data_IF_296217169899
#
_entry.id   IF_296217169899
#
_cell.length_a   1.000
_cell.length_b   1.000
_cell.length_c   1.000
_cell.angle_alpha   90.00
_cell.angle_beta   90.00
_cell.angle_gamma   90.00
#
_symmetry.space_group_name_H-M   'P 1'
#
loop_
_entity.id
_entity.type
_entity.pdbx_description
1 polymer ?
#
# COMPACT_ATOMS: atom_id res chain seq x y z
N UNK A 1 -49.50 28.33 -11.63
CA UNK A 1 -48.13 29.30 -11.63
C UNK A 1 -48.16 28.86 -9.71
N UNK A 2 -46.76 28.03 -9.53
CA UNK A 2 -45.43 28.23 -8.27
C UNK A 2 -44.21 28.28 -8.89
N UNK A 3 -43.65 29.98 -7.68
CA UNK A 3 -42.48 30.59 -8.53
C UNK A 3 -41.57 29.70 -8.12
N UNK A 4 -40.99 29.42 -9.12
CA UNK A 4 -39.51 28.24 -9.39
C UNK A 4 -38.74 29.26 -8.76
N UNK A 5 -38.15 29.49 -7.24
CA UNK A 5 -36.99 30.13 -6.80
C UNK A 5 -35.34 29.81 -8.00
N UNK A 6 -35.11 30.65 -8.77
CA UNK A 6 -33.60 31.08 -9.14
C UNK A 6 -32.45 30.90 -7.98
N UNK A 7 -31.83 30.00 -8.18
CA UNK A 7 -30.46 30.13 -7.27
C UNK A 7 -29.96 29.62 -6.50
N UNK A 8 -30.40 28.11 -6.13
CA UNK A 8 -30.11 27.05 -5.72
C UNK A 8 -28.81 26.61 -6.42
N UNK A 9 -27.91 26.76 -6.47
CA UNK A 9 -26.48 25.76 -6.69
C UNK A 9 -26.73 23.75 -6.38
N UNK A 10 -27.34 23.67 -7.31
CA UNK A 10 -27.71 21.99 -7.49
C UNK A 10 -26.16 21.66 -6.84
N UNK A 11 -26.20 20.71 -6.08
CA UNK A 11 -24.54 20.17 -5.40
C UNK A 11 -24.37 19.26 -6.50
N UNK A 12 -23.37 18.66 -7.01
CA UNK A 12 -22.68 17.73 -7.55
C UNK A 12 -23.65 16.51 -7.28
N UNK A 13 -23.84 15.80 -6.49
CA UNK A 13 -24.55 15.09 -5.64
C UNK A 13 -25.83 14.79 -6.16
N UNK A 14 -26.81 16.14 -6.22
CA UNK A 14 -28.12 16.46 -6.50
C UNK A 14 -27.94 16.06 -8.01
N UNK A 15 -27.13 16.73 -9.04
CA UNK A 15 -26.99 16.44 -10.62
C UNK A 15 -26.55 14.97 -11.04
N UNK A 16 -25.35 14.41 -10.24
CA UNK A 16 -25.36 13.13 -9.81
C UNK A 16 -26.46 11.63 -9.52
N UNK A 17 -27.26 12.28 -9.01
CA UNK A 17 -28.51 11.45 -8.62
C UNK A 17 -29.89 11.28 -10.15
N UNK A 18 -30.31 13.05 -10.40
CA UNK A 18 -30.64 13.05 -11.44
C UNK A 18 -30.37 12.55 -13.11
N UNK A 19 -29.00 12.28 -13.09
CA UNK A 19 -28.61 11.50 -14.27
C UNK A 19 -29.22 9.75 -14.04
N UNK A 20 -28.58 9.37 -13.00
CA UNK A 20 -29.00 8.15 -12.22
C UNK A 20 -30.16 7.52 -11.95
N UNK A 21 -31.43 8.12 -11.54
CA UNK A 21 -32.35 7.82 -11.06
C UNK A 21 -33.35 7.96 -12.51
N UNK A 22 -33.16 6.58 -12.42
CA UNK A 22 -34.54 6.12 -13.22
C UNK A 22 -35.93 5.61 -12.17
N UNK A 23 -37.12 6.88 -12.23
CA UNK A 23 -37.76 6.69 -11.68
C UNK A 23 -38.89 5.27 -11.76
N UNK A 24 -38.90 4.95 -12.89
CA UNK A 24 -39.44 3.32 -13.21
C UNK A 24 -39.24 2.28 -12.96
N UNK A 25 -37.42 2.20 -12.26
CA UNK A 25 -36.85 1.18 -12.08
C UNK A 25 -36.63 1.76 -10.58
N UNK A 26 -36.68 2.53 -9.83
CA UNK A 26 -36.25 3.00 -8.04
C UNK A 26 -36.80 3.61 -7.76
N UNK A 27 -36.90 3.86 -6.20
CA UNK A 27 -36.98 4.77 -5.21
C UNK A 27 -36.37 6.18 -5.50
N UNK A 28 -36.79 7.28 -5.61
CA UNK A 28 -35.49 8.52 -5.58
C UNK A 28 -35.11 8.45 -4.43
N UNK A 29 -33.24 8.58 -4.47
CA UNK A 29 -32.80 8.72 -3.46
C UNK A 29 -32.51 10.13 -3.34
N UNK A 30 -32.16 10.72 -2.04
CA UNK A 30 -31.73 12.40 -1.80
C UNK A 30 -30.81 12.29 -1.75
N UNK A 31 -29.92 13.71 -1.87
CA UNK A 31 -28.68 13.70 -1.54
C UNK A 31 -27.86 13.81 -0.18
N UNK A 32 -28.80 13.86 0.61
CA UNK A 32 -28.33 13.71 2.09
C UNK A 32 -28.41 12.13 2.18
N UNK A 33 -29.06 11.69 1.55
CA UNK A 33 -29.28 9.83 1.65
C UNK A 33 -27.65 9.06 1.43
N UNK A 34 -27.19 10.33 0.50
CA UNK A 34 -25.96 9.31 0.01
C UNK A 34 -24.38 10.19 0.68
N UNK A 35 -24.67 11.42 1.54
CA UNK A 35 -23.51 11.59 2.15
C UNK A 35 -22.72 10.68 2.99
N UNK A 36 -20.96 10.92 2.75
CA UNK A 36 -20.20 9.81 3.48
C UNK A 36 -20.49 8.94 2.82
N UNK A 37 -21.23 8.22 1.73
CA UNK A 37 -21.50 6.98 1.15
C UNK A 37 -21.02 7.56 -0.44
N UNK A 38 -20.58 8.34 -1.11
CA UNK A 38 -20.54 8.63 -2.06
C UNK A 38 -19.07 7.78 -3.54
N UNK A 39 -18.55 7.30 -2.49
CA UNK A 39 -17.83 6.04 -2.89
C UNK A 39 -18.36 4.65 -3.47
N UNK A 40 -18.71 4.58 -2.34
CA UNK A 40 -19.59 3.25 -2.21
C UNK A 40 -21.05 3.31 -3.27
N UNK A 41 -21.10 4.32 -3.23
CA UNK A 41 -22.57 4.60 -4.28
C UNK A 41 -21.60 4.30 -5.95
N UNK A 42 -20.76 5.25 -5.98
CA UNK A 42 -20.15 5.23 -7.06
C UNK A 42 -20.11 3.34 -7.86
N UNK A 43 -19.54 3.03 -6.53
CA UNK A 43 -19.01 1.54 -6.96
C UNK A 43 -20.30 0.43 -7.21
N UNK A 44 -21.68 0.34 -6.25
CA UNK A 44 -22.86 0.07 -6.80
C UNK A 44 -23.57 0.27 -7.94
N UNK A 45 -23.28 1.69 -8.47
CA UNK A 45 -23.50 2.48 -9.90
C UNK A 45 -22.40 1.49 -10.84
N UNK A 46 -21.58 1.58 -10.65
CA UNK A 46 -21.09 0.66 -11.84
C UNK A 46 -21.07 -1.08 -11.77
N UNK A 47 -21.83 -1.39 -10.99
CA UNK A 47 -22.51 -2.91 -10.71
C UNK A 47 -23.78 -3.06 -11.22
N UNK A 48 -24.55 -1.55 -11.52
CA UNK A 48 -25.67 -1.58 -11.90
C UNK A 48 -26.73 -2.10 -11.03
N UNK A 49 -26.45 -1.58 -9.71
CA UNK A 49 -27.06 -2.09 -8.24
C UNK A 49 -27.19 -0.93 -7.36
N UNK A 50 -26.98 0.58 -7.83
CA UNK A 50 -27.51 1.67 -7.37
C UNK A 50 -28.21 1.87 -6.01
N UNK A 51 -29.43 1.22 -6.63
CA UNK A 51 -30.41 1.19 -5.82
C UNK A 51 -30.14 -0.05 -3.97
N UNK A 52 -29.28 -0.10 -3.99
CA UNK A 52 -28.86 -1.09 -2.56
C UNK A 52 -28.23 -0.04 -1.97
N UNK A 53 -27.94 1.38 -2.15
CA UNK A 53 -26.99 2.08 -1.21
C UNK A 53 -27.29 2.60 0.11
N UNK A 54 -29.01 2.23 0.49
CA UNK A 54 -29.68 2.07 1.47
C UNK A 54 -29.22 0.41 2.29
N UNK A 55 -29.11 -0.41 1.55
CA UNK A 55 -28.79 -1.70 2.23
C UNK A 55 -26.88 -1.34 3.01
N UNK A 56 -26.37 -0.80 1.47
CA UNK A 56 -24.98 -1.24 1.90
C UNK A 56 -24.57 -0.11 3.04
N UNK A 57 -25.09 1.26 3.14
CA UNK A 57 -24.54 2.56 3.92
C UNK A 57 -24.63 2.57 5.14
N UNK A 58 -25.62 1.41 5.27
CA UNK A 58 -25.98 0.82 6.84
C UNK A 58 -24.63 0.48 7.64
N UNK A 59 -24.05 -0.09 7.13
CA UNK A 59 -22.64 -0.82 7.25
C UNK A 59 -21.56 -0.71 6.97
N UNK A 60 -20.93 -0.20 5.38
CA UNK A 60 -20.17 0.16 4.75
C UNK A 60 -20.09 1.70 4.62
N UNK A 61 -19.09 2.51 4.90
CA UNK A 61 -18.93 4.15 4.74
C UNK A 61 -17.64 4.42 3.74
N UNK A 62 -17.25 5.03 2.89
CA UNK A 62 -16.36 6.15 2.29
C UNK A 62 -14.82 6.02 3.17
N UNK A 63 -15.00 6.20 4.21
CA UNK A 63 -13.43 6.36 5.09
C UNK A 63 -13.16 4.56 5.63
N UNK A 64 -14.34 3.60 5.56
CA UNK A 64 -14.00 2.50 6.15
C UNK A 64 -14.46 1.40 4.68
N UNK A 65 -14.01 1.52 3.71
CA UNK A 65 -14.08 0.53 2.43
C UNK A 65 -13.10 -0.44 2.62
N UNK A 66 -12.19 -0.43 3.76
CA UNK A 66 -11.27 -1.52 3.55
C UNK A 66 -12.19 -2.61 4.63
N UNK A 67 -12.77 -2.15 5.75
CA UNK A 67 -13.57 -3.29 6.29
C UNK A 67 -14.31 -4.81 5.83
N UNK A 68 -14.24 -5.42 6.35
CA UNK A 68 -14.59 -6.78 6.02
C UNK A 68 -16.12 -6.96 7.33
N UNK A 69 -17.12 -6.38 6.36
CA UNK A 69 -18.61 -6.06 6.94
C UNK A 69 -19.70 -7.06 6.32
N UNK A 70 -18.77 -8.09 4.99
CA UNK A 70 -19.41 -8.67 3.94
C UNK A 70 -20.39 -9.67 4.80
N UNK A 71 -20.37 -10.72 5.87
CA UNK A 71 -21.08 -11.24 6.39
C UNK A 71 -22.81 -10.31 7.02
N UNK A 72 -22.87 -9.29 7.10
CA UNK A 72 -23.77 -8.33 7.59
C UNK A 72 -23.76 -8.04 6.65
N UNK A 73 -23.83 -7.03 5.59
CA UNK A 73 -24.38 -6.51 3.90
C UNK A 73 -25.05 -8.61 3.09
N UNK A 74 -24.90 -9.13 3.63
CA UNK A 74 -25.15 -10.31 2.93
C UNK A 74 -26.38 -11.12 3.58
N UNK A 75 -26.27 -10.90 4.40
CA UNK A 75 -27.85 -11.05 5.62
C UNK A 75 -28.47 -9.79 4.71
N UNK A 76 -28.51 -8.72 5.07
CA UNK A 76 -29.48 -7.67 4.71
C UNK A 76 -29.98 -7.69 3.10
N UNK A 77 -28.65 -8.04 2.30
CA UNK A 77 -28.84 -8.89 1.07
C UNK A 77 -30.50 -10.04 0.66
N UNK A 78 -29.89 -11.08 1.54
CA UNK A 78 -31.00 -12.15 1.70
C UNK A 78 -32.01 -11.60 2.04
N UNK A 79 -31.87 -10.61 3.27
CA UNK A 79 -33.55 -10.41 3.48
C UNK A 79 -34.46 -9.74 2.44
N UNK A 80 -33.25 -8.95 1.52
CA UNK A 80 -34.10 -8.41 0.45
C UNK A 80 -34.97 -8.67 -1.09
N UNK A 81 -34.62 -10.30 -0.45
CA UNK A 81 -35.68 -11.14 -1.95
C UNK A 81 -34.77 -10.89 -3.01
N UNK A 82 -32.79 -10.75 -3.45
CA UNK A 82 -32.59 -10.26 -4.78
C UNK A 82 -32.26 -12.30 -4.85
N UNK A 83 -31.98 -12.40 -5.96
CA UNK A 83 -31.73 -13.93 -6.88
C UNK A 83 -30.57 -14.32 -6.24
N UNK A 84 -29.29 -13.07 -6.24
CA UNK A 84 -27.86 -13.64 -6.37
C UNK A 84 -27.51 -12.52 -5.48
N UNK A 85 -27.46 -12.25 -3.95
CA UNK A 85 -26.91 -11.50 -3.03
C UNK A 85 -25.47 -11.74 -2.63
N UNK A 86 -24.98 -13.19 -3.26
CA UNK A 86 -23.84 -13.75 -2.67
C UNK A 86 -23.08 -12.75 -4.25
N UNK A 87 -23.25 -12.93 -5.14
CA UNK A 87 -22.76 -12.78 -6.45
C UNK A 87 -22.68 -10.99 -6.46
N UNK A 88 -23.33 -9.94 -6.00
CA UNK A 88 -23.27 -8.74 -6.02
C UNK A 88 -22.16 -8.57 -4.94
N UNK A 89 -22.35 -8.91 -3.56
CA UNK A 89 -21.15 -8.90 -2.85
C UNK A 89 -19.75 -9.19 -3.06
N UNK A 90 -19.73 -10.41 -3.59
CA UNK A 90 -18.13 -10.29 -4.40
C UNK A 90 -17.78 -9.96 -5.61
N UNK A 91 -18.87 -9.45 -6.33
CA UNK A 91 -18.25 -8.23 -7.26
C UNK A 91 -17.92 -6.45 -6.54
N UNK A 92 -18.74 -6.88 -5.50
CA UNK A 92 -18.65 -5.49 -4.97
C UNK A 92 -17.38 -5.14 -4.03
N UNK A 93 -17.09 -6.57 -3.12
CA UNK A 93 -15.47 -6.60 -3.04
C UNK A 93 -14.33 -6.70 -3.65
N UNK A 94 -14.87 -6.89 -5.26
CA UNK A 94 -13.67 -6.90 -5.68
C UNK A 94 -13.49 -5.52 -6.55
N UNK A 95 -14.74 -4.95 -6.85
CA UNK A 95 -14.37 -3.30 -7.21
C UNK A 95 -14.15 -2.42 -6.14
N UNK A 96 -14.46 -2.38 -4.56
CA UNK A 96 -14.08 -1.71 -3.38
C UNK A 96 -12.62 -1.33 -3.37
N UNK A 97 -11.79 -2.29 -3.52
CA UNK A 97 -9.92 -2.15 -3.61
C UNK A 97 -10.02 -1.29 -4.79
N UNK A 98 -10.61 -0.69 -5.83
CA UNK A 98 -9.71 -0.03 -6.78
C UNK A 98 -10.48 1.55 -6.10
N UNK A 99 -11.09 1.52 -5.41
CA UNK A 99 -11.25 2.74 -4.34
C UNK A 99 -10.47 2.89 -3.12
N UNK A 100 -9.75 1.81 -2.82
CA UNK A 100 -9.01 2.12 -1.72
C UNK A 100 -7.67 2.01 -1.19
N UNK A 101 -7.39 3.59 -1.16
CA UNK A 101 -5.71 3.25 -0.95
C UNK A 101 -4.87 2.56 0.01
N UNK A 102 -3.99 1.58 -0.41
CA UNK A 102 -3.18 0.92 0.79
C UNK A 102 -3.05 1.97 1.76
N UNK A 103 -2.50 2.12 3.35
CA UNK A 103 -1.88 2.61 3.47
C UNK A 103 -0.59 2.04 4.07
N UNK A 104 0.35 2.93 4.08
CA UNK A 104 1.47 2.75 4.83
C UNK A 104 1.76 1.10 5.94
N UNK A 105 0.75 1.59 7.09
CA UNK A 105 0.87 1.20 7.86
C UNK A 105 0.12 -0.52 7.81
N UNK A 106 -0.41 -0.48 6.89
CA UNK A 106 -0.85 -1.74 6.36
C UNK A 106 0.03 -3.01 5.46
N UNK A 107 1.08 -2.29 5.47
CA UNK A 107 2.43 -2.99 4.68
C UNK A 107 3.16 -3.18 6.28
N UNK A 108 3.31 -2.24 6.53
CA UNK A 108 4.20 -2.82 7.86
C UNK A 108 3.40 -4.21 8.79
N UNK A 109 2.00 -4.01 8.61
CA UNK A 109 1.36 -5.58 9.14
C UNK A 109 1.57 -6.46 8.51
N UNK A 110 2.71 -7.48 8.65
CA UNK A 110 2.83 -8.33 8.29
C UNK A 110 1.49 -9.68 7.88
N UNK A 111 0.74 -9.85 9.29
CA UNK A 111 -0.57 -10.41 9.31
C UNK A 111 -1.65 -10.20 8.09
N UNK A 112 -1.85 -9.24 7.87
CA UNK A 112 -2.51 -8.39 6.47
C UNK A 112 -1.71 -8.83 5.26
N UNK A 113 -0.76 -8.16 5.22
CA UNK A 113 0.06 -8.51 4.18
C UNK A 113 0.14 -9.97 3.62
N UNK A 114 0.59 -11.14 4.24
CA UNK A 114 0.88 -12.28 3.53
C UNK A 114 -1.07 -12.91 3.16
N UNK A 115 -2.18 -12.59 3.65
CA UNK A 115 -3.20 -13.09 3.75
C UNK A 115 -4.03 -12.36 2.26
N UNK A 116 -3.63 -11.56 2.24
CA UNK A 116 -3.76 -10.78 0.85
C UNK A 116 -3.85 -11.63 -0.55
N UNK A 117 -4.53 -13.09 -1.01
CA UNK A 117 -4.36 -13.07 -2.32
C UNK A 117 -5.75 -12.77 -2.66
N UNK A 118 -6.53 -11.59 -2.87
CA UNK A 118 -7.63 -10.65 -3.02
C UNK A 118 -7.52 -9.55 -3.26
N UNK A 119 -6.72 -9.05 -2.50
CA UNK A 119 -6.88 -7.31 -2.36
C UNK A 119 -6.02 -6.59 -4.01
N UNK A 120 -6.18 -5.50 -4.39
CA UNK A 120 -6.43 -5.07 -6.18
C UNK A 120 -6.29 -3.59 -5.08
N UNK A 121 -4.72 -3.51 -4.26
CA UNK A 121 -4.73 -2.12 -3.62
C UNK A 121 -4.53 -1.04 -4.79
N UNK A 122 -4.79 0.16 -4.59
CA UNK A 122 -4.20 1.56 -5.06
C UNK A 122 -3.00 1.87 -4.29
N UNK A 123 -1.73 1.73 -4.71
CA UNK A 123 -0.35 1.85 -3.96
C UNK A 123 -0.02 3.24 -3.48
N UNK A 124 -0.02 3.72 -2.84
CA UNK A 124 -0.37 5.12 -2.05
C UNK A 124 1.62 6.16 -3.07
N UNK A 125 2.08 5.29 -4.19
CA UNK A 125 2.79 5.67 -4.89
C UNK A 125 2.70 6.97 -5.75
N UNK A 126 3.09 7.95 -6.21
CA UNK A 126 2.55 8.79 -7.20
C UNK A 126 4.11 8.95 -8.14
N UNK A 127 5.54 8.08 -8.03
CA UNK A 127 6.02 7.37 -8.60
C UNK A 127 6.83 6.28 -8.32
N UNK A 128 6.89 5.43 -9.85
CA UNK A 128 7.77 3.83 -9.55
C UNK A 128 9.02 4.29 -10.87
N UNK A 129 9.93 3.76 -10.66
CA UNK A 129 11.23 3.58 -11.56
C UNK A 129 11.55 2.54 -11.69
N UNK A 130 11.97 1.30 -12.48
CA UNK A 130 12.55 0.04 -12.83
C UNK A 130 14.18 1.02 -12.34
N UNK A 131 14.91 0.55 -11.19
CA UNK A 131 15.92 0.87 -10.95
C UNK A 131 17.13 -0.50 -10.60
N UNK A 132 16.59 -1.72 -10.75
CA UNK A 132 17.07 -2.99 -10.84
C UNK A 132 16.60 -4.46 -11.58
N UNK A 133 16.95 -4.96 -11.70
CA UNK A 133 16.90 -6.61 -11.64
C UNK A 133 18.13 -7.46 -11.24
N UNK A 134 17.35 -8.11 -10.15
CA UNK A 134 18.29 -9.50 -9.80
C UNK A 134 18.21 -10.57 -10.47
N UNK A 135 18.32 -11.95 -10.05
CA UNK A 135 17.95 -13.14 -10.52
C UNK A 135 16.90 -13.50 -10.29
N UNK A 136 16.50 -13.20 -8.80
CA UNK A 136 15.09 -13.72 -8.22
C UNK A 136 13.92 -12.62 -8.09
N UNK A 137 14.30 -11.49 -8.43
CA UNK A 137 13.56 -10.01 -7.83
C UNK A 137 13.76 -9.07 -8.68
N UNK A 138 12.74 -8.27 -9.02
CA UNK A 138 13.09 -6.89 -9.66
C UNK A 138 13.06 -5.85 -8.24
N UNK A 139 13.45 -4.30 -8.26
CA UNK A 139 13.61 -3.71 -7.79
C UNK A 139 13.55 -2.15 -8.63
N UNK A 140 12.94 -1.78 -8.01
CA UNK A 140 11.82 -0.39 -8.14
C UNK A 140 12.03 0.88 -7.27
N UNK A 141 12.40 2.04 -7.56
CA UNK A 141 12.42 3.41 -6.74
C UNK A 141 10.78 3.85 -6.65
N UNK A 142 10.24 4.06 -5.36
CA UNK A 142 9.00 4.54 -5.29
C UNK A 142 9.22 5.99 -4.48
N UNK A 143 7.98 6.74 -4.98
CA UNK A 143 7.89 7.98 -3.76
C UNK A 143 6.82 7.78 -2.88
N UNK A 144 6.59 8.33 -2.45
CA UNK A 144 5.49 8.66 -1.45
C UNK A 144 5.50 10.04 -0.94
N UNK A 145 4.16 10.68 -1.41
CA UNK A 145 3.96 12.27 -0.54
C UNK A 145 3.91 12.30 0.83
N UNK A 146 4.62 13.42 1.23
CA UNK A 146 4.40 13.56 3.28
C UNK A 146 2.94 13.42 3.13
N UNK A 147 1.89 13.89 3.13
CA UNK A 147 0.55 14.04 3.37
C UNK A 147 -0.01 12.60 3.06
N UNK A 148 0.40 11.90 2.24
CA UNK A 148 -0.20 10.44 2.45
C UNK A 148 0.13 9.36 3.52
N UNK A 149 1.18 9.82 4.53
CA UNK A 149 2.40 9.09 5.45
C UNK A 149 1.59 9.89 6.68
N UNK A 150 1.02 8.64 7.47
CA UNK A 150 0.53 9.23 8.90
C UNK A 150 1.56 9.84 9.50
N UNK A 151 1.78 10.21 10.96
CA UNK A 151 2.47 11.01 11.27
C UNK A 151 3.74 9.76 12.20
N UNK A 152 2.47 9.09 13.17
CA UNK A 152 3.37 7.99 13.20
C UNK A 152 4.25 7.12 12.78
N UNK A 153 4.30 7.05 11.06
CA UNK A 153 4.90 6.75 10.75
C UNK A 153 6.07 7.34 9.84
N UNK A 154 5.78 8.76 10.14
CA UNK A 154 7.45 9.58 9.25
C UNK A 154 8.32 10.04 10.57
N UNK A 155 8.44 9.19 11.88
CA UNK A 155 9.50 9.34 12.12
C UNK A 155 10.23 7.87 11.98
N UNK A 156 9.70 6.73 11.73
CA UNK A 156 10.46 5.84 10.88
C UNK A 156 11.00 6.16 9.22
N UNK A 157 10.47 6.67 8.44
CA UNK A 157 10.62 7.22 7.24
C UNK A 157 12.05 8.27 7.14
N UNK A 158 12.08 8.57 8.62
CA UNK A 158 12.83 10.82 8.53
C UNK A 158 14.17 10.60 7.64
N UNK A 159 14.54 9.58 7.43
CA UNK A 159 15.97 9.27 6.90
C UNK A 159 15.96 8.95 5.27
N UNK A 160 14.57 8.99 4.88
CA UNK A 160 14.13 8.67 3.37
C UNK A 160 13.30 10.00 2.80
N UNK A 161 13.66 11.00 3.77
CA UNK A 161 12.45 12.17 2.94
C UNK A 161 13.09 13.09 2.32
N UNK A 162 12.76 13.31 1.12
CA UNK A 162 13.69 14.08 0.23
C UNK A 162 12.20 15.47 -0.75
N UNK A 163 13.39 16.10 -0.82
CA UNK A 163 12.48 17.48 -1.83
C UNK A 163 12.18 16.87 -3.36
N UNK A 164 10.96 16.30 -4.25
CA UNK A 164 10.39 16.48 -5.69
C UNK A 164 10.22 17.29 -5.97
N UNK A 165 10.80 17.27 -7.21
CA UNK A 165 10.28 18.88 -8.05
C UNK A 165 9.22 18.98 -8.55
N UNK A 166 8.14 17.67 -8.42
CA UNK A 166 6.94 17.68 -8.96
C UNK A 166 5.66 17.30 -8.12
N UNK A 167 6.47 16.75 -6.81
CA UNK A 167 5.17 16.56 -5.81
C UNK A 167 5.50 17.05 -4.53
N UNK A 168 6.98 17.61 -4.35
CA UNK A 168 7.10 18.30 -3.24
C UNK A 168 7.86 17.39 -2.12
N UNK A 169 7.44 17.95 -1.12
CA UNK A 169 7.63 16.44 0.04
C UNK A 169 7.51 15.07 0.09
N UNK A 170 8.62 14.64 -0.06
CA UNK A 170 7.85 12.86 -0.71
C UNK A 170 9.32 11.98 0.34
N UNK A 171 8.53 10.71 0.41
CA UNK A 171 9.60 9.67 1.27
C UNK A 171 9.94 8.98 -0.02
N UNK A 172 11.43 8.45 -0.15
CA UNK A 172 11.96 7.62 -1.29
C UNK A 172 12.08 5.98 -0.52
N UNK A 173 11.66 5.40 -1.49
CA UNK A 173 11.80 3.94 -0.36
C UNK A 173 12.13 3.21 -1.98
N UNK A 174 12.94 1.77 -1.69
CA UNK A 174 12.95 0.82 -2.72
C UNK A 174 11.87 -0.39 -2.15
N UNK A 175 11.25 -0.68 -3.69
CA UNK A 175 10.33 -2.40 -3.47
C UNK A 175 11.08 -3.10 -3.78
N UNK A 176 11.58 -4.56 -3.33
CA UNK A 176 12.18 -5.57 -3.94
C UNK A 176 11.11 -6.23 -4.29
N UNK A 177 10.56 -6.71 -5.49
CA UNK A 177 9.57 -7.35 -6.22
C UNK A 177 10.21 -8.82 -6.52
N UNK A 178 8.85 -10.01 -5.77
CA UNK A 178 9.36 -11.49 -5.87
C UNK A 178 8.18 -12.14 -6.73
N UNK A 179 8.41 -12.52 -8.07
CA UNK A 179 7.34 -13.55 -8.66
C UNK A 179 6.78 -14.77 -7.88
N UNK A 180 5.61 -15.07 -8.53
CA UNK A 180 5.43 -16.42 -7.73
C UNK A 180 6.22 -17.25 -7.38
N UNK A 181 7.60 -18.10 -8.04
CA UNK A 181 8.38 -19.17 -8.11
C UNK A 181 8.98 -18.60 -7.12
N UNK A 182 9.33 -17.52 -6.37
CA UNK A 182 10.10 -17.25 -5.42
C UNK A 182 9.68 -16.97 -4.59
N UNK A 183 8.71 -17.52 -3.61
CA UNK A 183 8.08 -17.11 -2.17
C UNK A 183 8.90 -18.27 -1.33
N UNK A 184 9.82 -18.97 -1.96
CA UNK A 184 10.64 -19.46 -0.70
C UNK A 184 11.56 -18.58 -0.23
N UNK A 185 12.60 -17.52 -1.48
CA UNK A 185 12.75 -16.75 -1.12
C UNK A 185 12.87 -15.34 -0.60
N UNK A 186 11.60 -15.43 -0.70
CA UNK A 186 10.61 -14.05 -0.11
C UNK A 186 10.78 -13.86 0.98
N UNK A 187 10.23 -15.59 1.76
CA UNK A 187 9.67 -15.40 3.19
C UNK A 187 11.40 -15.66 3.89
N UNK A 188 11.98 -16.39 3.70
CA UNK A 188 13.59 -16.23 4.04
C UNK A 188 14.10 -14.44 4.21
N UNK A 189 13.75 -13.90 2.99
CA UNK A 189 14.15 -12.59 3.07
C UNK A 189 13.72 -11.74 4.15
N UNK A 190 12.51 -11.73 4.22
CA UNK A 190 11.79 -11.42 5.03
C UNK A 190 11.97 -11.46 7.15
N UNK A 191 11.91 -13.02 7.10
CA UNK A 191 12.51 -13.39 8.14
C UNK A 191 14.14 -12.54 8.74
N UNK A 192 14.94 -12.81 7.67
CA UNK A 192 16.37 -12.04 7.81
C UNK A 192 16.35 -10.36 8.38
N UNK A 193 14.79 -9.81 7.11
CA UNK A 193 14.92 -8.28 7.56
C UNK A 193 14.26 -8.19 8.85
N UNK A 194 13.50 -9.07 9.44
CA UNK A 194 12.96 -9.06 10.46
C UNK A 194 13.62 -8.95 11.43
N UNK A 195 14.59 -10.33 11.64
CA UNK A 195 15.70 -10.38 12.31
C UNK A 195 16.66 -9.15 12.96
N UNK A 196 17.20 -8.53 11.63
CA UNK A 196 18.32 -6.99 11.75
C UNK A 196 17.43 -6.18 11.93
N UNK A 197 16.32 -5.81 12.21
CA UNK A 197 15.10 -4.20 11.63
C UNK A 197 16.05 -3.68 12.76
N UNK A 198 16.19 -3.59 13.85
CA UNK A 198 17.19 -2.66 14.92
C UNK A 198 18.63 -2.53 14.74
N UNK A 199 19.18 -3.14 13.96
CA UNK A 199 20.45 -3.17 13.74
C UNK A 199 20.93 -1.57 12.93
N UNK A 200 22.08 -0.99 13.03
CA UNK A 200 22.09 0.30 12.84
C UNK A 200 23.30 -0.18 11.79
N UNK A 201 23.17 0.02 10.57
CA UNK A 201 23.79 -0.04 9.49
C UNK A 201 23.58 -0.65 8.49
N UNK A 202 22.54 -1.52 8.68
CA UNK A 202 21.57 -2.20 7.61
C UNK A 202 20.60 -1.47 7.21
N UNK A 203 20.56 -1.78 5.74
CA UNK A 203 18.89 -1.08 5.27
C UNK A 203 17.71 -1.60 6.18
N UNK A 204 17.36 -0.10 6.16
CA UNK A 204 15.63 0.02 7.42
C UNK A 204 14.38 -0.76 6.08
N UNK A 205 13.82 -2.35 6.79
CA UNK A 205 12.74 -2.92 6.92
C UNK A 205 11.45 -2.15 6.82
N UNK A 206 11.16 -1.58 6.24
CA UNK A 206 9.66 -0.91 6.30
C UNK A 206 8.52 -1.53 6.41
N UNK A 207 8.19 -2.55 5.68
CA UNK A 207 7.35 -3.57 5.45
C UNK A 207 7.49 -4.27 4.43
N UNK A 208 5.96 -5.58 4.08
CA UNK A 208 5.76 -6.24 2.90
C UNK A 208 4.49 -5.71 2.48
N UNK A 209 4.32 -6.29 1.20
CA UNK A 209 2.54 -6.68 0.55
C UNK A 209 3.03 -7.55 -0.21
N UNK A 210 1.48 -8.31 -0.81
CA UNK A 210 1.06 -8.70 -2.28
C UNK A 210 0.48 -8.00 -3.29
N UNK A 211 0.84 -8.41 -4.34
CA UNK A 211 0.13 -7.56 -5.32
C UNK A 211 -0.02 -8.31 -6.46
N UNK A 212 -1.45 -8.12 -6.87
CA UNK A 212 -1.52 -8.68 -8.24
C UNK A 212 -2.09 -7.80 -9.28
N UNK A 213 -0.72 -7.80 -10.34
CA UNK A 213 -0.87 -7.15 -11.34
C UNK A 213 -1.12 -7.79 -12.48
N UNK A 214 -1.74 -7.24 -13.68
CA UNK A 214 -1.94 -7.86 -14.88
C UNK A 214 0.14 -7.66 -15.75
N UNK A 215 0.44 -8.80 -16.31
CA UNK A 215 1.64 -8.66 -17.00
C UNK A 215 1.82 -7.85 -18.25
N UNK A 216 2.36 -7.88 -19.44
CA UNK A 216 2.09 -7.26 -20.49
C UNK A 216 1.43 -8.35 -21.49
N UNK A 217 0.77 -9.49 -20.87
CA UNK A 217 -0.04 -10.01 -21.90
C UNK A 217 -1.63 -9.92 -21.02
N UNK A 218 -1.55 -9.22 -19.97
CA UNK A 218 -3.01 -8.74 -19.20
C UNK A 218 -3.21 -9.99 -18.52
N UNK A 219 -2.27 -11.28 -18.40
CA UNK A 219 -2.93 -12.17 -17.31
C UNK A 219 -2.13 -11.73 -16.08
N UNK A 220 -3.54 -11.68 -14.91
CA UNK A 220 -2.39 -11.49 -13.56
C UNK A 220 -1.85 -12.26 -13.20
N UNK A 221 -0.13 -11.68 -12.19
CA UNK A 221 0.33 -12.49 -11.51
C UNK A 221 0.29 -11.72 -9.82
N UNK A 222 0.48 -12.30 -9.40
CA UNK A 222 0.77 -12.32 -8.15
C UNK A 222 2.20 -12.04 -7.64
N UNK A 223 2.53 -10.79 -7.32
CA UNK A 223 4.20 -10.49 -6.69
C UNK A 223 3.83 -10.17 -4.99
N UNK A 224 4.98 -10.90 -4.23
CA UNK A 224 5.33 -10.67 -2.70
C UNK A 224 6.30 -9.54 -2.81
N UNK A 225 5.92 -8.58 -2.29
CA UNK A 225 6.78 -6.90 -2.27
C UNK A 225 7.48 -6.81 -1.18
N UNK A 226 8.66 -6.65 -0.82
CA UNK A 226 9.30 -6.44 0.28
C UNK A 226 9.79 -4.50 0.27
N UNK A 227 8.92 -3.27 1.08
CA UNK A 227 9.39 -2.23 1.20
C UNK A 227 10.61 -2.02 2.15
N UNK A 228 12.03 -1.21 1.10
CA UNK A 228 12.65 -0.94 2.05
C UNK A 228 13.23 0.54 2.13
N UNK A 229 13.96 1.04 2.81
CA UNK A 229 15.01 2.34 2.44
C UNK A 229 15.54 2.15 1.43
N UNK A 230 15.89 3.46 0.77
CA UNK A 230 16.28 3.56 -0.44
C UNK A 230 17.26 4.03 -0.41
N UNK A 231 18.96 3.25 -0.86
CA UNK A 231 20.24 3.74 -0.92
C UNK A 231 20.09 4.49 -2.39
N UNK A 232 20.94 5.63 -2.09
CA UNK A 232 20.95 6.06 -3.41
C UNK A 232 21.98 5.76 -4.75
N UNK A 233 23.10 5.06 -3.84
CA UNK A 233 24.24 4.58 -4.29
C UNK A 233 24.63 3.34 -3.65
N UNK A 234 24.95 2.27 -4.51
CA UNK A 234 25.83 1.39 -3.59
C UNK A 234 27.57 1.90 -3.74
N UNK A 235 27.86 1.06 -2.78
CA UNK A 235 29.54 1.13 -2.24
C UNK A 235 30.26 1.47 -3.72
N UNK A 236 30.04 0.58 -4.11
CA UNK A 236 31.26 0.51 -5.52
C UNK A 236 30.90 1.92 -6.59
N UNK A 237 29.60 2.28 -6.50
CA UNK A 237 29.39 3.34 -7.26
C UNK A 237 29.62 4.69 -6.69
N UNK A 238 29.64 4.58 -5.28
CA UNK A 238 30.15 5.54 -3.94
C UNK A 238 32.17 5.84 -4.58
N UNK A 239 32.60 4.88 -4.63
CA UNK A 239 33.80 4.53 -4.73
C UNK A 239 34.08 5.18 -6.36
N UNK A 240 33.35 4.77 -6.86
CA UNK A 240 33.68 5.15 -8.41
C UNK A 240 33.19 6.95 -8.78
N UNK A 241 32.77 7.25 -8.15
CA UNK A 241 32.19 8.81 -8.22
C UNK A 241 33.31 9.83 -7.53
N UNK A 242 33.38 9.31 -5.82
CA UNK A 242 34.02 10.50 -5.23
C UNK A 242 35.67 10.37 -4.88
N UNK A 243 36.09 11.33 -5.08
CA UNK A 243 37.85 11.36 -4.82
C UNK A 243 38.17 10.89 -3.98
N UNK A 244 39.18 10.15 -4.10
CA UNK A 244 39.87 9.84 -2.29
C UNK A 244 39.97 11.00 -1.68
N UNK A 245 39.96 11.03 -0.67
CA UNK A 245 40.01 11.60 0.48
C UNK A 245 41.57 12.33 0.15
N UNK A 246 41.80 13.05 0.74
CA UNK A 246 42.94 13.82 0.32
C UNK A 246 43.30 14.95 1.75
N UNK A 247 43.04 15.68 2.78
CA UNK A 247 43.01 16.11 3.57
C UNK A 247 43.29 14.67 4.57
N UNK A 248 43.63 15.67 5.56
CA UNK A 248 43.84 14.54 7.23
C UNK A 248 42.08 14.42 8.04
N UNK A 249 41.67 14.75 7.88
CA UNK A 249 40.31 15.37 8.08
C UNK A 249 39.32 14.53 7.34
N UNK A 250 39.19 14.52 6.06
CA UNK A 250 38.61 13.24 5.43
C UNK A 250 39.24 11.91 5.36
N UNK A 251 40.52 12.24 5.14
CA UNK A 251 40.79 10.17 5.11
C UNK A 251 40.48 9.63 6.71
N UNK A 252 40.60 10.02 7.82
CA UNK A 252 40.22 10.14 9.13
C UNK A 252 38.20 9.46 9.05
N UNK A 253 37.48 10.60 8.61
CA UNK A 253 36.54 10.60 8.55
C UNK A 253 35.69 9.30 7.54
N UNK A 254 36.54 9.01 6.64
CA UNK A 254 36.34 7.89 5.07
C UNK A 254 36.45 6.66 5.93
N UNK A 255 37.38 6.48 6.87
CA UNK A 255 37.96 5.31 7.57
C UNK A 255 36.78 5.11 8.48
N UNK A 256 36.49 6.10 9.52
CA UNK A 256 35.77 6.05 10.37
C UNK A 256 34.23 5.56 9.69
N UNK A 257 33.84 6.06 8.65
CA UNK A 257 32.37 5.40 8.20
C UNK A 257 32.86 4.52 7.71
N UNK A 258 34.12 3.84 6.64
CA UNK A 258 34.00 2.15 6.77
C UNK A 258 33.91 1.29 7.52
N UNK A 259 34.76 1.80 8.50
CA UNK A 259 34.32 0.81 9.51
C UNK A 259 33.38 0.84 10.29
N UNK A 260 32.37 1.76 10.06
CA UNK A 260 30.40 1.18 10.56
C UNK A 260 30.31 0.01 10.09
N UNK A 261 30.61 -0.19 8.58
CA UNK A 261 30.11 -1.46 7.34
C UNK A 261 31.14 -2.23 8.38
N UNK A 262 32.04 -2.68 8.66
CA UNK A 262 32.68 -3.76 9.33
C UNK A 262 31.94 -4.28 10.91
N UNK A 263 32.09 -3.19 11.49
CA UNK A 263 31.36 -3.27 12.54
C UNK A 263 29.88 -3.33 12.53
N UNK A 264 28.93 -3.27 11.66
CA UNK A 264 27.80 -3.84 11.67
C UNK A 264 27.54 -5.01 11.13
N UNK A 265 28.80 -5.69 10.21
CA UNK A 265 29.22 -7.17 9.24
C UNK A 265 29.21 -8.08 11.04
N UNK A 266 30.44 -7.33 11.85
CA UNK A 266 30.34 -8.20 13.09
C UNK A 266 29.57 -8.40 13.91
N UNK A 267 28.01 -7.56 13.79
CA UNK A 267 27.35 -7.85 14.87
C UNK A 267 26.54 -8.66 14.25
N UNK A 268 26.17 -9.05 12.76
CA UNK A 268 25.21 -9.70 12.02
C UNK A 268 26.02 -10.88 12.52
N UNK A 269 27.52 -11.18 11.98
CA UNK A 269 27.76 -12.73 12.40
C UNK A 269 27.78 -12.98 13.76
N UNK A 270 27.32 -12.28 15.10
CA UNK A 270 27.25 -12.88 16.00
C UNK A 270 25.81 -12.15 16.61
N UNK A 271 24.98 -12.18 16.00
CA UNK A 271 23.57 -12.64 15.60
C UNK A 271 22.76 -13.19 16.02
N UNK A 272 21.90 -13.63 17.50
CA UNK A 272 21.53 -14.56 18.31
C UNK A 272 19.94 -14.07 18.21
N UNK A 273 19.23 -14.40 17.33
CA UNK A 273 18.02 -13.96 17.28
C UNK A 273 17.14 -15.15 18.09
N UNK A 274 16.03 -14.66 19.31
CA UNK A 274 15.01 -15.15 19.39
C UNK A 274 13.56 -15.73 18.63
N UNK A 275 13.58 -17.16 18.52
CA UNK A 275 11.99 -17.21 17.88
C UNK A 275 10.53 -16.89 19.19
N UNK A 276 9.65 -16.44 18.02
CA UNK A 276 8.98 -16.99 18.67
C UNK A 276 7.76 -18.17 19.58
N UNK A 277 8.72 -19.48 19.22
CA UNK A 277 8.71 -20.80 19.92
C UNK A 277 9.88 -20.77 21.24
N UNK A 278 10.22 -19.99 21.39
CA UNK A 278 11.79 -19.81 22.69
C UNK A 278 12.85 -20.79 22.32
N UNK A 279 12.59 -20.48 21.16
CA UNK A 279 14.48 -20.92 20.73
C UNK A 279 15.55 -19.97 20.24
N UNK A 280 16.81 -19.78 20.25
CA UNK A 280 17.45 -19.10 19.76
C UNK A 280 17.95 -19.89 18.77
N UNK A 281 18.45 -19.04 17.27
CA UNK A 281 19.05 -19.31 16.48
C UNK A 281 19.84 -18.37 16.22
N UNK A 282 21.46 -18.43 16.45
CA UNK A 282 22.67 -17.95 15.87
C UNK A 282 22.54 -17.79 14.22
N UNK A 283 22.85 -16.63 14.09
CA UNK A 283 22.98 -16.12 12.22
C UNK A 283 24.79 -16.67 11.97
N UNK A 284 25.05 -17.80 11.63
CA UNK A 284 26.47 -18.02 11.25
C UNK A 284 26.48 -17.66 9.94
N UNK A 285 26.96 -16.37 9.04
CA UNK A 285 27.27 -15.76 8.15
C UNK A 285 27.81 -16.80 7.25
#
# INVERSE_FOLDING_TARGET
MSAVKDGEKSSNTARLLEMVDDPSIFSPTSPDQINNALIVFAILLRLNCGNLIHTFKQYIRDDFLDSDLSPYILNALKSSGLQFPSDILVQFDKEKWAFCPAKIEDMHDQTKALDQDTARWILPFCKRNNIGKGGTAVVDEVLIQEDLVPDTFKDMLRGCKYEDKVFGWCYQLAIKSFQQEAQDVFKTEITNFMGIKSLPGVVQYIGCFKLKEPNAQGVLRTTSNILLEYGELDLDEYLAIQYPPILNSEIINFWENIFQVAMTLAKLHNFEYQRHDGSTTTFDG
#
